data_IF_328807275566
#
_entry.id   IF_328807275566
#
_cell.length_a   1.000
_cell.length_b   1.000
_cell.length_c   1.000
_cell.angle_alpha   90.00
_cell.angle_beta   90.00
_cell.angle_gamma   90.00
#
_symmetry.space_group_name_H-M   'P 1'
#
loop_
_entity.id
_entity.type
_entity.pdbx_description
1 polymer ?
#
# COMPACT_ATOMS: atom_id res chain seq x y z
N UNK A 1 6.07 31.13 -28.76
CA UNK A 1 5.83 29.72 -29.78
C UNK A 1 6.69 28.90 -28.71
N UNK A 2 7.37 28.96 -27.81
CA UNK A 2 8.49 28.09 -26.67
C UNK A 2 7.71 27.56 -25.79
N UNK A 3 6.84 28.45 -25.34
CA UNK A 3 6.43 28.14 -23.39
C UNK A 3 5.09 27.12 -23.91
N UNK A 4 4.23 27.69 -25.10
CA UNK A 4 3.21 26.22 -25.51
C UNK A 4 3.42 25.41 -25.67
N UNK A 5 4.38 24.66 -26.88
CA UNK A 5 4.82 23.04 -26.61
C UNK A 5 5.22 22.96 -25.20
N UNK A 6 5.90 23.70 -24.23
CA UNK A 6 6.47 22.98 -23.54
C UNK A 6 5.57 22.39 -22.64
N UNK A 7 4.48 23.71 -22.50
CA UNK A 7 2.84 23.25 -21.33
C UNK A 7 1.86 22.18 -22.29
N UNK A 8 1.94 21.98 -23.09
CA UNK A 8 1.65 21.00 -23.57
C UNK A 8 2.62 19.19 -23.31
N UNK A 9 3.33 19.46 -23.34
CA UNK A 9 4.07 18.29 -22.87
C UNK A 9 4.17 17.69 -21.51
N UNK A 10 3.96 19.08 -20.86
CA UNK A 10 3.66 18.88 -19.25
C UNK A 10 2.40 18.69 -18.73
N UNK A 11 1.19 18.87 -19.60
CA UNK A 11 -0.09 18.93 -19.80
C UNK A 11 -0.48 17.30 -20.12
N UNK A 12 0.51 16.65 -21.04
CA UNK A 12 0.23 15.33 -21.51
C UNK A 12 0.54 14.23 -20.37
N UNK A 13 2.07 14.23 -20.11
CA UNK A 13 3.16 13.49 -18.87
C UNK A 13 1.76 14.14 -17.27
N UNK A 14 1.60 15.24 -17.12
CA UNK A 14 0.93 15.06 -15.66
C UNK A 14 -0.82 14.61 -16.20
N UNK A 15 -1.36 14.37 -17.09
CA UNK A 15 -2.41 13.20 -17.31
C UNK A 15 -2.36 11.92 -17.25
N UNK A 16 -0.82 11.53 -17.99
CA UNK A 16 -0.79 9.86 -17.92
C UNK A 16 -0.13 9.61 -16.61
N UNK A 17 0.60 10.59 -15.77
CA UNK A 17 0.63 10.76 -13.84
C UNK A 17 -1.15 10.32 -13.39
N UNK A 18 -2.30 11.08 -13.70
CA UNK A 18 -3.58 10.71 -12.79
C UNK A 18 -3.87 8.70 -13.39
N UNK A 19 -3.74 8.71 -14.67
CA UNK A 19 -3.85 7.19 -15.19
C UNK A 19 -2.89 6.40 -14.16
N UNK A 20 -1.75 6.62 -14.06
CA UNK A 20 -0.84 5.84 -13.40
C UNK A 20 -1.48 5.37 -11.75
N UNK A 21 -1.94 6.51 -11.33
CA UNK A 21 -2.70 6.19 -10.07
C UNK A 21 -3.38 5.78 -10.03
N UNK A 22 -4.37 6.20 -10.87
CA UNK A 22 -5.56 5.10 -10.84
C UNK A 22 -5.15 3.55 -10.85
N UNK A 23 -4.23 3.30 -11.94
CA UNK A 23 -3.61 1.69 -12.02
C UNK A 23 -2.94 1.42 -10.64
N UNK A 24 -2.35 2.11 -10.02
CA UNK A 24 -1.59 1.42 -8.96
C UNK A 24 -2.56 1.60 -7.97
N UNK A 25 -3.46 2.37 -7.37
CA UNK A 25 -4.43 2.43 -6.34
C UNK A 25 -5.61 1.68 -6.66
N UNK A 26 -6.44 0.93 -7.82
CA UNK A 26 -7.54 1.05 -8.36
C UNK A 26 -7.44 -0.36 -8.97
N UNK A 27 -6.40 -0.76 -9.78
CA UNK A 27 -6.01 -1.81 -10.57
C UNK A 27 -6.86 -1.57 -11.48
N UNK A 28 -7.62 -0.17 -11.99
CA UNK A 28 -8.59 -0.03 -12.93
C UNK A 28 -8.42 1.37 -13.86
N UNK A 29 -8.93 1.49 -14.75
CA UNK A 29 -8.59 2.83 -15.49
C UNK A 29 -9.05 3.79 -15.40
N UNK A 30 -10.59 3.52 -14.68
CA UNK A 30 -12.03 4.87 -14.10
C UNK A 30 -11.67 4.23 -12.93
N UNK A 31 -11.90 6.05 -12.02
CA UNK A 31 -12.54 5.86 -10.94
C UNK A 31 -13.55 5.13 -10.63
N UNK A 32 -13.90 3.99 -9.57
CA UNK A 32 -15.13 3.33 -8.84
C UNK A 32 -16.08 4.57 -9.04
N UNK A 33 -17.43 4.13 -9.20
CA UNK A 33 -18.12 5.09 -8.94
C UNK A 33 -18.74 5.02 -7.48
N UNK A 34 -18.71 6.06 -6.69
CA UNK A 34 -19.06 5.95 -5.70
C UNK A 34 -18.38 6.25 -4.19
N UNK A 35 -16.84 6.47 -5.02
CA UNK A 35 -15.51 6.72 -3.96
C UNK A 35 -15.98 8.06 -4.25
N UNK A 36 -16.05 8.65 -3.53
CA UNK A 36 -15.46 10.46 -3.48
C UNK A 36 -13.99 10.59 -2.84
N UNK A 37 -13.22 9.72 -3.70
CA UNK A 37 -11.83 9.63 -3.53
C UNK A 37 -10.70 10.60 -3.65
N UNK A 38 -10.11 10.87 -2.76
CA UNK A 38 -9.21 11.73 -2.27
C UNK A 38 -7.97 11.38 -3.37
N UNK A 39 -8.19 11.89 -5.01
CA UNK A 39 -6.88 11.40 -5.55
C UNK A 39 -5.83 12.40 -5.36
N UNK A 40 -4.15 11.87 -5.44
CA UNK A 40 -3.37 12.22 -4.72
C UNK A 40 -3.25 13.22 -6.11
N UNK A 41 -3.25 13.21 -7.20
CA UNK A 41 -3.36 13.90 -8.29
C UNK A 41 -3.65 15.36 -8.23
N UNK A 42 -5.26 15.41 -7.45
CA UNK A 42 -6.18 16.11 -7.55
C UNK A 42 -5.18 17.48 -5.94
N UNK A 43 -4.75 16.81 -5.47
CA UNK A 43 -3.89 17.34 -4.60
C UNK A 43 -2.65 18.09 -4.85
N UNK A 44 -1.66 17.64 -6.08
CA UNK A 44 -0.48 17.50 -6.48
C UNK A 44 -0.75 18.40 -7.25
N UNK A 45 -1.39 18.42 -8.73
CA UNK A 45 -1.28 19.36 -9.84
C UNK A 45 -2.93 19.88 -9.73
N UNK A 46 -2.26 21.01 -10.59
CA UNK A 46 -3.70 22.37 -11.05
C UNK A 46 -3.36 22.40 -12.48
N UNK A 47 -4.32 21.55 -13.10
CA UNK A 47 -4.18 22.01 -14.88
C UNK A 47 -5.34 23.21 -15.05
N UNK A 48 -6.02 23.97 -13.93
CA UNK A 48 -7.32 24.68 -14.12
C UNK A 48 -7.07 25.96 -13.31
N UNK A 49 -7.53 26.81 -14.02
CA UNK A 49 -7.14 28.43 -13.23
C UNK A 49 -7.79 28.39 -11.70
N UNK A 50 -8.70 27.79 -11.73
CA UNK A 50 -9.69 27.76 -10.10
C UNK A 50 -8.95 26.23 -9.57
N UNK A 51 -8.55 25.25 -9.76
CA UNK A 51 -7.92 24.21 -9.00
C UNK A 51 -7.41 24.60 -7.41
N UNK A 52 -7.14 23.56 -6.52
CA UNK A 52 -6.58 23.68 -5.31
C UNK A 52 -5.36 23.05 -5.02
N UNK A 53 -4.73 22.71 -5.84
CA UNK A 53 -3.80 21.72 -6.43
C UNK A 53 -2.17 22.43 -6.05
N UNK A 54 -1.37 22.08 -5.54
CA UNK A 54 0.22 22.83 -4.79
C UNK A 54 1.19 23.12 -6.28
N UNK A 55 0.48 22.85 -7.29
CA UNK A 55 1.46 22.74 -8.78
C UNK A 55 0.54 23.45 -9.29
N UNK A 56 0.92 24.50 -9.90
CA UNK A 56 0.04 25.34 -11.56
C UNK A 56 0.60 24.76 -12.52
N UNK A 57 0.19 24.76 -13.30
CA UNK A 57 0.82 24.31 -14.55
C UNK A 57 1.42 25.36 -15.44
N UNK A 58 1.89 26.61 -14.96
CA UNK A 58 2.83 27.69 -15.41
C UNK A 58 4.23 27.24 -14.73
N UNK A 59 3.92 26.95 -13.40
CA UNK A 59 5.09 26.83 -12.50
C UNK A 59 6.07 25.48 -12.86
N UNK A 60 4.71 24.51 -12.74
CA UNK A 60 5.33 23.26 -14.04
C UNK A 60 6.13 23.01 -15.74
N UNK A 61 5.38 23.81 -16.33
CA UNK A 61 6.34 24.28 -17.11
C UNK A 61 8.07 24.93 -17.29
N UNK A 62 7.80 26.17 -16.23
CA UNK A 62 9.14 26.64 -15.80
C UNK A 62 9.98 26.28 -15.15
N UNK A 63 9.80 24.84 -14.52
CA UNK A 63 10.88 23.67 -13.81
C UNK A 63 11.76 23.08 -14.94
N UNK A 64 13.07 22.92 -14.68
CA UNK A 64 13.60 22.09 -15.39
C UNK A 64 13.14 20.11 -15.47
N UNK A 65 13.86 20.28 -15.82
CA UNK A 65 13.93 18.62 -16.28
C UNK A 65 13.85 17.22 -14.61
N UNK A 66 15.16 18.20 -13.91
CA UNK A 66 15.41 17.49 -13.10
C UNK A 66 14.32 18.31 -11.55
N UNK A 67 13.90 19.12 -11.89
CA UNK A 67 13.18 19.67 -10.83
C UNK A 67 11.52 19.44 -10.61
N UNK A 68 11.57 18.60 -12.27
CA UNK A 68 10.11 18.62 -12.69
C UNK A 68 9.97 16.92 -12.49
N UNK A 69 11.32 16.15 -11.97
CA UNK A 69 11.37 14.96 -11.52
C UNK A 69 11.04 14.48 -10.04
N UNK A 70 12.06 15.77 -9.59
CA UNK A 70 11.58 16.03 -8.24
C UNK A 70 10.23 15.55 -7.36
N UNK A 71 9.31 16.26 -8.46
CA UNK A 71 8.26 16.97 -8.27
C UNK A 71 7.33 15.41 -8.38
N UNK A 72 7.49 14.71 -9.54
CA UNK A 72 7.04 13.44 -9.60
C UNK A 72 7.41 12.47 -8.26
N UNK A 73 8.23 12.40 -8.08
CA UNK A 73 8.85 11.33 -7.34
C UNK A 73 8.04 11.65 -5.58
N UNK A 74 8.06 13.10 -5.69
CA UNK A 74 7.32 13.26 -4.34
C UNK A 74 5.41 12.68 -4.52
N UNK A 75 5.18 13.30 -5.61
CA UNK A 75 4.00 12.84 -6.03
C UNK A 75 3.90 11.28 -6.01
N UNK A 76 4.77 10.27 -6.02
CA UNK A 76 4.74 9.30 -6.44
C UNK A 76 4.75 8.65 -4.51
N UNK A 77 5.61 9.60 -3.87
CA UNK A 77 5.76 8.94 -2.67
C UNK A 77 4.55 8.79 -2.12
N UNK A 78 3.45 9.93 -2.23
CA UNK A 78 2.18 9.92 -1.74
C UNK A 78 1.46 9.13 -2.08
N UNK A 79 1.69 8.62 -3.15
CA UNK A 79 0.45 7.64 -4.34
C UNK A 79 0.55 6.05 -3.07
N UNK A 80 2.19 6.16 -3.29
CA UNK A 80 2.43 4.86 -2.38
C UNK A 80 1.98 4.60 -0.94
N UNK A 81 2.17 5.98 -0.35
CA UNK A 81 2.02 6.20 1.00
C UNK A 81 0.21 5.45 1.33
N UNK A 82 -0.64 6.52 0.38
CA UNK A 82 -1.84 6.37 0.33
C UNK A 82 -2.68 5.11 -0.13
N UNK A 83 -1.88 4.27 -0.97
CA UNK A 83 -1.99 2.87 -1.58
C UNK A 83 -1.79 1.91 -0.11
N UNK A 84 -0.49 2.23 0.53
CA UNK A 84 -0.09 1.48 1.49
C UNK A 84 -1.26 1.38 2.92
N UNK A 85 -2.12 2.79 3.14
CA UNK A 85 -2.49 2.73 3.98
C UNK A 85 -3.91 2.59 3.44
N UNK A 86 -4.60 2.54 2.09
CA UNK A 86 -5.71 1.72 2.43
C UNK A 86 -5.38 0.02 1.65
N UNK A 87 -4.65 -0.64 1.84
CA UNK A 87 -4.32 -1.90 1.26
C UNK A 87 -3.55 -2.87 2.41
N UNK A 88 -3.42 -1.79 3.97
CA UNK A 88 -3.15 -2.17 4.73
C UNK A 88 -3.57 -3.04 5.52
N UNK A 89 -4.78 -3.30 5.66
CA UNK A 89 -5.99 -4.55 5.82
C UNK A 89 -5.07 -5.60 5.08
N UNK A 90 -5.79 -4.86 3.92
CA UNK A 90 -5.66 -6.28 3.13
C UNK A 90 -4.23 -6.96 2.95
N UNK A 91 -2.97 -6.50 2.99
CA UNK A 91 -1.69 -7.18 3.40
C UNK A 91 -1.23 -7.42 4.63
N UNK A 92 -2.17 -7.62 5.75
CA UNK A 92 -2.38 -7.88 6.82
C UNK A 92 -2.84 -8.92 6.67
N UNK A 93 -4.67 -9.27 6.24
CA UNK A 93 -5.45 -10.46 6.06
C UNK A 93 -5.06 -11.61 5.41
N UNK A 94 -3.85 -11.31 3.84
CA UNK A 94 -3.33 -11.89 2.86
C UNK A 94 -2.11 -12.81 3.92
N UNK A 95 -1.21 -11.95 4.66
CA UNK A 95 0.09 -12.36 5.61
C UNK A 95 -0.13 -12.61 6.58
N UNK A 96 -1.81 -13.34 7.08
CA UNK A 96 -2.36 -13.91 7.76
C UNK A 96 -2.59 -15.13 7.80
N UNK A 97 -3.31 -15.12 6.46
CA UNK A 97 -3.77 -16.25 6.10
C UNK A 97 -2.34 -17.32 5.83
N UNK A 98 -1.63 -17.09 5.17
CA UNK A 98 -0.39 -17.80 5.00
C UNK A 98 0.00 -18.44 6.41
N UNK A 99 0.16 -17.43 7.54
CA UNK A 99 0.04 -18.02 8.81
C UNK A 99 -0.37 -18.81 9.59
N UNK A 100 -1.86 -18.29 9.09
CA UNK A 100 -2.84 -19.49 9.32
C UNK A 100 -2.69 -21.11 9.01
N UNK A 101 -2.69 -20.99 7.72
CA UNK A 101 -2.12 -22.10 6.60
C UNK A 101 -0.81 -22.95 7.61
N UNK A 102 0.09 -22.44 7.91
CA UNK A 102 1.44 -22.83 8.04
C UNK A 102 0.96 -23.33 9.65
N UNK A 103 -0.39 -22.59 10.52
CA UNK A 103 -0.73 -23.64 11.92
C UNK A 103 -1.59 -24.43 11.19
N UNK A 104 -2.06 -24.84 10.10
CA UNK A 104 -3.37 -25.85 9.80
C UNK A 104 -4.46 -25.48 9.82
N UNK A 105 -4.64 -24.04 10.05
CA UNK A 105 -5.97 -23.38 10.44
C UNK A 105 -6.66 -22.68 8.94
N UNK A 106 -8.01 -22.01 8.91
CA UNK A 106 -8.31 -22.09 8.10
C UNK A 106 -8.04 -20.48 8.11
N UNK A 107 -8.44 -19.64 6.93
CA UNK A 107 -8.11 -18.25 6.54
C UNK A 107 -9.04 -17.26 7.03
N UNK A 108 -9.92 -18.02 7.69
CA UNK A 108 -11.31 -16.82 8.47
C UNK A 108 -11.05 -17.56 9.91
N UNK A 109 -9.79 -17.86 10.16
CA UNK A 109 -9.74 -18.75 12.03
C UNK A 109 -9.61 -17.11 12.97
N UNK A 110 -10.50 -17.30 13.59
CA UNK A 110 -10.36 -15.89 14.62
C UNK A 110 -8.93 -16.46 15.98
N UNK A 111 -9.34 -15.27 16.81
CA UNK A 111 -8.03 -15.28 17.89
C UNK A 111 -8.01 -16.79 18.85
N UNK A 112 -9.47 -17.33 18.89
CA UNK A 112 -9.38 -18.10 20.10
C UNK A 112 -9.16 -19.49 19.25
N UNK A 113 -9.53 -19.45 18.12
CA UNK A 113 -8.63 -20.91 16.86
C UNK A 113 -7.13 -20.78 17.20
N UNK A 114 -6.84 -19.85 16.91
CA UNK A 114 -5.28 -19.00 16.79
C UNK A 114 -4.87 -20.06 17.99
N UNK A 115 -5.29 -19.38 19.75
CA UNK A 115 -5.16 -19.69 20.68
C UNK A 115 -4.63 -21.34 20.97
N UNK A 116 -6.51 -21.60 20.45
CA UNK A 116 -6.10 -23.30 21.07
C UNK A 116 -5.54 -24.08 19.88
N UNK A 117 -5.04 -23.88 18.67
CA UNK A 117 -4.06 -24.34 17.97
C UNK A 117 -2.59 -23.96 18.93
N UNK A 118 -2.40 -23.12 18.41
CA UNK A 118 -1.22 -22.73 19.55
C UNK A 118 -0.92 -23.24 20.85
N UNK A 119 -1.66 -23.66 21.53
CA UNK A 119 -1.73 -24.54 22.56
C UNK A 119 -1.42 -25.87 22.35
N UNK A 120 -2.13 -26.37 21.04
CA UNK A 120 -1.75 -27.66 20.90
C UNK A 120 -0.81 -28.03 20.79
N UNK A 121 -0.04 -27.31 19.16
CA UNK A 121 1.01 -27.58 19.34
C UNK A 121 2.64 -27.28 20.07
N UNK A 122 2.65 -26.02 21.00
CA UNK A 122 2.86 -26.44 22.04
C UNK A 122 3.62 -26.80 22.46
N UNK A 123 2.34 -28.11 23.38
CA UNK A 123 2.35 -29.07 23.99
C UNK A 123 3.51 -30.46 23.26
N UNK A 124 3.33 -30.36 21.89
CA UNK A 124 4.06 -31.26 21.21
C UNK A 124 5.35 -30.60 20.81
N UNK A 125 5.65 -29.83 20.78
CA UNK A 125 6.61 -28.78 20.50
C UNK A 125 7.67 -28.43 21.80
N UNK A 126 7.37 -28.22 22.77
CA UNK A 126 7.67 -27.82 23.51
C UNK A 126 9.03 -28.59 24.38
N UNK A 127 10.41 -28.83 24.64
CA UNK A 127 11.81 -29.15 24.44
C UNK A 127 11.27 -29.85 25.90
N UNK A 128 10.71 -29.46 26.90
CA UNK A 128 10.37 -30.39 28.38
C UNK A 128 9.97 -31.62 27.89
N UNK A 129 8.61 -31.52 26.91
CA UNK A 129 7.84 -32.75 26.68
C UNK A 129 8.85 -33.60 25.58
N UNK A 130 9.85 -33.39 25.24
CA UNK A 130 10.76 -34.45 24.24
C UNK A 130 10.48 -33.85 22.78
N UNK A 131 10.23 -32.45 22.51
CA UNK A 131 9.83 -32.08 21.51
C UNK A 131 10.69 -30.64 21.02
N UNK A 132 11.27 -30.48 19.60
CA UNK A 132 11.87 -29.64 18.87
C UNK A 132 12.23 -28.19 19.24
N UNK A 133 13.02 -28.11 19.87
CA UNK A 133 13.59 -26.34 20.14
C UNK A 133 13.51 -25.65 18.94
N UNK A 134 13.77 -25.94 17.84
CA UNK A 134 13.28 -24.85 16.69
C UNK A 134 12.36 -24.71 16.48
N UNK A 135 11.33 -25.98 16.15
CA UNK A 135 10.16 -25.82 15.87
C UNK A 135 9.48 -25.07 17.03
N UNK A 136 9.66 -24.90 18.08
CA UNK A 136 8.60 -24.33 19.10
C UNK A 136 9.47 -22.74 19.35
N UNK A 137 10.35 -22.26 18.49
CA UNK A 137 10.95 -20.94 18.55
C UNK A 137 9.84 -20.36 17.37
N UNK A 138 9.74 -21.19 16.31
CA UNK A 138 9.01 -20.90 14.61
C UNK A 138 7.51 -20.55 14.98
N UNK A 139 7.45 -21.48 16.39
CA UNK A 139 5.54 -21.58 16.93
C UNK A 139 5.21 -20.77 17.62
N UNK A 140 6.40 -19.83 18.52
CA UNK A 140 6.51 -18.37 19.00
C UNK A 140 6.11 -17.24 17.90
N UNK A 141 7.23 -17.64 17.07
CA UNK A 141 7.55 -16.26 15.93
C UNK A 141 6.01 -16.20 15.52
N UNK A 142 5.51 -17.66 14.60
CA UNK A 142 4.10 -17.04 14.03
C UNK A 142 2.93 -16.34 14.91
N UNK A 143 3.20 -17.23 16.36
CA UNK A 143 2.12 -16.45 17.33
C UNK A 143 2.27 -15.12 17.50
N UNK A 144 3.50 -14.61 17.94
CA UNK A 144 3.79 -13.33 17.93
C UNK A 144 3.19 -12.68 16.76
N UNK A 145 3.43 -12.51 15.57
CA UNK A 145 3.21 -12.55 14.36
C UNK A 145 1.60 -12.34 13.43
N UNK A 146 0.88 -12.99 14.40
CA UNK A 146 -0.20 -13.25 14.38
C UNK A 146 -1.20 -12.25 15.34
N UNK A 147 -1.44 -12.18 16.40
CA UNK A 147 -1.29 -11.68 17.74
C UNK A 147 -0.94 -10.40 17.83
N UNK A 148 0.07 -10.14 17.81
CA UNK A 148 0.74 -8.95 17.90
C UNK A 148 1.14 -8.53 19.33
N UNK A 149 1.02 -10.12 20.07
CA UNK A 149 1.02 -10.07 21.48
C UNK A 149 2.43 -10.99 22.04
N UNK A 150 3.01 -10.78 22.67
CA UNK A 150 3.95 -11.58 23.86
C UNK A 150 3.64 -12.22 25.12
#
# INVERSE_FOLDING_TARGET
MKNQCRQDEIKRSVRNLKKLELKIRFNQEQIPDGLRTRIVWNEFFNLKEQGKGKYSLDFLASLSKEEFKEVINEFFFKVYEQYYAENALNYINVKNADKLALLGLPYDADNDMVKARFRELAKKYHPAHGGDREQFIWLMEIYKELTGKL
#
